data_IF_975162917240
#
_entry.id   IF_975162917240
#
_cell.length_a   1.000
_cell.length_b   1.000
_cell.length_c   1.000
_cell.angle_alpha   90.00
_cell.angle_beta   90.00
_cell.angle_gamma   90.00
#
_symmetry.space_group_name_H-M   'P 1'
#
loop_
_entity.id
_entity.type
_entity.pdbx_description
1 polymer ?
#
# COMPACT_ATOMS: atom_id res chain seq x y z
N UNK A 1 -16.57 0.50 7.62
CA UNK A 1 -16.04 -0.19 6.57
C UNK A 1 -15.07 -1.37 6.76
N UNK A 2 -15.89 -2.07 7.17
CA UNK A 2 -15.64 -3.53 7.76
C UNK A 2 -14.04 -4.18 8.17
N UNK A 3 -13.99 -3.13 9.60
CA UNK A 3 -12.65 -3.08 10.57
C UNK A 3 -11.59 -2.62 9.72
N UNK A 4 -11.86 -1.61 8.87
CA UNK A 4 -10.40 -0.87 8.33
C UNK A 4 -9.98 -0.27 8.91
N UNK A 5 -8.80 -0.43 9.44
CA UNK A 5 -7.61 0.53 10.02
C UNK A 5 -6.74 1.98 9.15
N UNK A 6 -6.99 1.64 7.80
CA UNK A 6 -6.23 2.36 6.86
C UNK A 6 -7.02 2.90 6.41
N UNK A 7 -6.50 4.18 6.17
CA UNK A 7 -7.12 5.37 4.71
C UNK A 7 -6.15 5.45 3.51
N UNK A 8 -6.65 4.73 2.43
CA UNK A 8 -5.79 4.89 1.05
C UNK A 8 -6.16 6.55 -0.12
N UNK A 9 -5.51 7.55 0.35
CA UNK A 9 -5.81 8.58 -0.67
C UNK A 9 -5.65 8.26 -2.38
N UNK A 10 -6.31 7.88 -2.72
CA UNK A 10 -6.42 7.79 -4.26
C UNK A 10 -5.58 8.89 -4.69
N UNK A 11 -4.54 7.93 -5.82
CA UNK A 11 -2.72 8.25 -6.20
C UNK A 11 -2.25 9.51 -5.46
N UNK A 12 -2.41 9.11 -4.42
CA UNK A 12 -0.57 9.04 -3.46
C UNK A 12 -0.59 7.70 -2.82
N UNK A 13 1.10 7.54 -2.93
CA UNK A 13 2.08 6.80 -2.64
C UNK A 13 2.06 6.34 -1.15
N UNK A 14 2.24 7.77 -0.06
CA UNK A 14 2.51 7.72 0.80
C UNK A 14 1.40 6.98 1.35
N UNK A 15 0.14 7.22 1.63
CA UNK A 15 -1.05 5.78 2.53
C UNK A 15 -0.12 4.41 2.76
N UNK A 16 -0.16 3.88 1.68
CA UNK A 16 0.25 2.16 1.66
C UNK A 16 1.54 2.17 2.42
N UNK A 17 2.53 2.82 2.99
CA UNK A 17 2.82 2.98 4.45
C UNK A 17 2.36 2.95 5.36
N UNK A 18 1.13 3.01 5.89
CA UNK A 18 0.34 2.53 6.92
C UNK A 18 -0.04 1.09 7.14
N UNK A 19 -0.56 0.33 6.44
CA UNK A 19 -0.91 -1.22 6.14
C UNK A 19 0.28 -1.92 6.23
N UNK A 20 1.57 -1.57 5.45
CA UNK A 20 2.80 -1.58 4.96
C UNK A 20 3.52 -1.88 6.50
N UNK A 21 3.56 -0.68 7.16
CA UNK A 21 4.37 -0.63 8.76
C UNK A 21 3.20 -1.17 9.94
N UNK A 22 2.12 -1.20 9.87
CA UNK A 22 1.30 -1.70 10.89
C UNK A 22 1.33 -3.06 10.84
N UNK A 23 1.70 -3.77 9.87
CA UNK A 23 1.42 -5.14 9.67
C UNK A 23 3.13 -5.66 9.63
N UNK A 24 4.45 -5.07 9.44
CA UNK A 24 5.62 -5.84 9.57
C UNK A 24 6.09 -5.94 8.10
N UNK A 25 5.38 -5.76 7.38
CA UNK A 25 5.49 -6.41 5.43
C UNK A 25 6.60 -5.92 5.08
N UNK A 26 7.66 -4.98 5.68
CA UNK A 26 8.70 -4.19 5.56
C UNK A 26 9.66 -4.96 6.33
N UNK A 27 9.32 -5.78 6.96
CA UNK A 27 10.75 -6.58 8.17
C UNK A 27 10.69 -8.02 7.27
N UNK A 28 9.48 -8.43 7.33
CA UNK A 28 9.05 -10.08 7.25
C UNK A 28 8.58 -10.37 5.89
N UNK A 29 8.74 -11.72 5.54
CA UNK A 29 7.79 -12.62 4.35
C UNK A 29 6.48 -12.39 4.94
N UNK A 30 5.79 -12.35 4.03
CA UNK A 30 4.38 -12.03 4.28
C UNK A 30 3.29 -11.93 3.23
N UNK A 31 1.39 -12.43 3.36
CA UNK A 31 0.94 -11.94 2.28
C UNK A 31 -0.43 -11.71 3.45
N UNK A 32 -1.19 -10.60 3.05
CA UNK A 32 -2.32 -10.47 3.47
C UNK A 32 -2.93 -9.15 2.47
N UNK A 33 -4.09 -9.64 2.98
CA UNK A 33 -5.67 -8.96 2.39
C UNK A 33 -6.27 -8.30 3.55
N UNK A 34 -6.47 -6.86 3.09
CA UNK A 34 -6.74 -5.77 4.20
C UNK A 34 -8.04 -4.91 3.71
N UNK A 35 -8.77 -4.97 4.39
CA UNK A 35 -9.94 -4.01 4.35
C UNK A 35 -9.28 -2.48 4.65
N UNK A 36 -9.35 -1.48 3.42
CA UNK A 36 -9.17 -0.11 3.62
C UNK A 36 -10.09 0.55 3.35
N UNK A 37 -9.97 2.08 3.84
CA UNK A 37 -11.05 3.07 3.11
C UNK A 37 -10.43 4.05 2.15
N UNK A 38 -10.81 3.75 0.83
CA UNK A 38 -10.37 5.08 -0.15
C UNK A 38 -11.08 6.16 -0.05
N UNK A 39 -10.17 6.85 -0.27
CA UNK A 39 -10.65 8.79 -0.38
C UNK A 39 -10.34 9.03 -1.79
N UNK A 40 -11.44 9.89 -2.45
CA UNK A 40 -11.03 10.09 -4.10
C UNK A 40 -11.00 11.60 -3.83
N UNK A 41 -10.21 12.08 -4.62
CA UNK A 41 -9.99 13.65 -4.76
C UNK A 41 -11.07 14.05 -6.35
N UNK A 42 -11.40 14.92 -6.27
CA UNK A 42 -11.42 15.84 -5.49
C UNK A 42 -12.98 15.87 -4.75
N UNK A 43 -13.53 14.72 -5.34
CA UNK A 43 -14.91 14.66 -4.21
C UNK A 43 -15.14 14.50 -2.99
N UNK A 44 -13.97 14.11 -2.03
CA UNK A 44 -13.86 13.44 -1.23
C UNK A 44 -15.01 12.13 -0.67
N UNK A 45 -15.16 11.43 -2.01
CA UNK A 45 -16.16 10.26 -1.79
C UNK A 45 -15.13 9.20 -1.24
N UNK A 46 -15.63 8.25 -0.11
CA UNK A 46 -15.36 7.20 1.02
C UNK A 46 -15.81 6.12 0.71
N UNK A 47 -14.76 4.60 0.26
CA UNK A 47 -15.24 3.59 -0.13
C UNK A 47 -14.28 2.30 0.33
N UNK A 48 -15.01 1.87 0.45
CA UNK A 48 -14.56 0.65 1.71
C UNK A 48 -13.86 -0.27 0.24
N UNK A 49 -12.82 -0.68 0.50
CA UNK A 49 -11.88 -1.41 -0.39
C UNK A 49 -10.98 -2.71 0.61
N UNK A 50 -10.72 -4.09 -0.47
CA UNK A 50 -9.52 -4.54 0.13
C UNK A 50 -8.88 -5.06 -0.88
N UNK A 51 -7.47 -4.47 0.00
CA UNK A 51 -5.89 -4.22 -0.91
C UNK A 51 -5.07 -5.45 -0.78
N UNK A 52 -4.58 -6.28 -1.71
CA UNK A 52 -3.78 -7.39 -0.76
C UNK A 52 -2.34 -6.76 -1.28
N UNK A 53 -1.34 -7.01 0.16
CA UNK A 53 0.51 -6.75 -0.19
C UNK A 53 0.86 -8.02 0.45
N UNK A 54 1.76 -8.40 -0.65
CA UNK A 54 2.56 -10.00 -0.48
C UNK A 54 4.34 -9.51 -0.36
N UNK A 55 5.04 -10.03 0.12
CA UNK A 55 6.62 -9.80 0.53
C UNK A 55 7.26 -11.12 0.55
N UNK A 56 8.26 -11.18 -0.28
CA UNK A 56 9.11 -12.70 -0.26
C UNK A 56 10.09 -12.23 0.77
N UNK A 57 10.50 -11.17 1.21
CA UNK A 57 11.55 -10.26 1.81
C UNK A 57 13.05 -10.95 1.03
N UNK A 58 12.96 -11.60 0.17
CA UNK A 58 14.27 -12.25 -0.89
C UNK A 58 14.54 -11.30 -1.56
N UNK A 59 13.58 -9.93 -2.41
CA UNK A 59 13.92 -9.34 -2.95
C UNK A 59 13.65 -7.83 -2.38
N UNK A 60 14.63 -6.72 -3.03
CA UNK A 60 15.54 -5.42 -2.87
C UNK A 60 14.41 -4.74 -2.08
N UNK A 61 13.74 -4.98 -0.85
CA UNK A 61 12.63 -3.83 -0.37
C UNK A 61 11.45 -4.27 -1.04
N UNK A 62 11.16 -5.31 -2.13
CA UNK A 62 9.89 -5.06 -3.23
C UNK A 62 8.29 -5.52 -2.01
N UNK A 63 7.26 -4.82 -2.39
CA UNK A 63 6.00 -5.45 -2.25
C UNK A 63 5.01 -5.13 -3.30
N UNK A 64 4.96 -6.95 -3.63
CA UNK A 64 3.44 -6.81 -4.41
C UNK A 64 2.07 -5.93 -3.73
N UNK A 65 1.56 -5.19 -4.49
CA UNK A 65 0.13 -4.85 -4.27
C UNK A 65 -0.78 -4.79 -5.08
N UNK A 66 -1.63 -5.55 -4.71
CA UNK A 66 -3.02 -5.38 -5.63
C UNK A 66 -4.16 -5.05 -5.04
N UNK A 67 -4.59 -4.09 -5.55
CA UNK A 67 -6.02 -3.21 -5.38
C UNK A 67 -6.68 -3.02 -6.61
N UNK A 68 -8.17 -2.55 -6.51
CA UNK A 68 -9.01 -2.06 -7.99
C UNK A 68 -8.56 -1.09 -8.85
N UNK A 69 -7.44 -0.13 -8.30
CA UNK A 69 -6.49 0.52 -9.58
C UNK A 69 -5.59 0.50 -9.84
N UNK A 70 -4.93 -0.72 -9.02
CA UNK A 70 -3.60 -1.07 -9.32
C UNK A 70 -2.98 -2.72 -9.35
N UNK A 71 -2.63 -2.98 -9.87
CA UNK A 71 -1.91 -4.69 -9.51
C UNK A 71 0.04 -4.40 -10.07
N UNK A 72 0.95 -4.09 -9.49
CA UNK A 72 2.05 -3.33 -9.57
C UNK A 72 3.19 -4.38 -8.17
N UNK A 73 4.55 -3.92 -8.68
CA UNK A 73 5.30 -4.12 -7.33
C UNK A 73 6.06 -2.70 -7.12
N UNK A 74 5.98 -2.57 -5.92
CA UNK A 74 6.37 -0.91 -4.84
C UNK A 74 7.34 -1.54 -4.50
N UNK A 75 8.40 -0.45 -4.20
CA UNK A 75 9.83 -0.14 -3.39
C UNK A 75 9.38 0.33 -2.42
N UNK A 76 9.84 -0.32 -0.90
CA UNK A 76 10.16 0.42 0.08
C UNK A 76 11.49 0.70 0.65
N UNK A 77 12.06 1.78 1.57
CA UNK A 77 12.83 1.62 2.49
C UNK A 77 12.79 0.59 3.75
N UNK A 78 13.99 1.22 4.12
CA UNK A 78 14.01 0.35 6.11
C UNK A 78 13.18 0.38 6.83
N UNK A 79 11.97 1.32 6.64
CA UNK A 79 11.29 2.16 7.63
C UNK A 79 9.83 2.07 6.79
N UNK A 80 9.86 1.08 6.26
CA UNK A 80 8.79 0.97 5.04
C UNK A 80 7.92 2.29 4.64
N UNK A 81 8.85 2.72 4.19
CA UNK A 81 7.99 4.25 3.41
C UNK A 81 8.15 3.97 1.46
N UNK A 82 7.25 4.27 1.00
CA UNK A 82 7.60 4.33 -0.80
C UNK A 82 8.69 4.55 -1.05
N UNK A 83 9.35 4.14 -1.96
CA UNK A 83 10.52 4.97 -2.39
C UNK A 83 9.92 5.01 -3.80
N UNK A 84 10.00 3.82 -4.49
CA UNK A 84 9.36 4.16 -5.89
C UNK A 84 7.93 3.08 -5.93
N UNK A 85 7.08 3.74 -6.41
CA UNK A 85 5.93 3.23 -7.40
C UNK A 85 5.41 3.54 -8.76
N UNK A 86 5.66 3.05 -9.31
CA UNK A 86 5.85 2.69 -10.92
C UNK A 86 4.52 2.86 -11.15
N UNK A 87 4.72 4.22 -11.99
CA UNK A 87 3.85 4.90 -13.20
C UNK A 87 2.89 5.79 -11.92
N UNK A 88 3.56 6.09 -10.76
CA UNK A 88 2.39 7.20 -9.89
C UNK A 88 3.20 8.01 -9.24
N UNK A 89 4.65 8.01 -9.22
CA UNK A 89 5.77 8.43 -8.02
C UNK A 89 7.31 7.33 -7.44
N UNK A 90 8.03 8.68 -7.57
CA UNK A 90 8.93 8.17 -7.30
C UNK A 90 9.19 9.38 -5.91
N UNK A 91 10.41 9.07 -4.89
CA UNK A 91 10.98 9.80 -3.92
C UNK A 91 12.24 10.54 -4.26
N UNK A 92 11.76 12.51 -3.79
CA UNK A 92 13.02 13.01 -4.33
C UNK A 92 13.73 13.21 -3.36
#
# INVERSE_FOLDING_TARGET
YDGALDVDLVFSPFFNALPIRRTGLYRRADAVSLPIVYVWLPTLTVEPVTIGYTSDRADNHDIKLLSPVADTIIQVDDDGFIVDYPGLAERI
#
